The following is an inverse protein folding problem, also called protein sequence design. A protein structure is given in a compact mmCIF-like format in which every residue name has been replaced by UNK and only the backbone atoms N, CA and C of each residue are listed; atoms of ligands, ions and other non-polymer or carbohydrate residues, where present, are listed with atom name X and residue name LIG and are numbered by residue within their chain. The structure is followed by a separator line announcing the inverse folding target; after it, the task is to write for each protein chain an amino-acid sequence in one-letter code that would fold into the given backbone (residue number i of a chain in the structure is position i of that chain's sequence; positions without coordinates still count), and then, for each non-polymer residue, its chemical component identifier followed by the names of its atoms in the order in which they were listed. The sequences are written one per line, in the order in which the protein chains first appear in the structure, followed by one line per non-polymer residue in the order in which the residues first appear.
data_IF_361166656982
#
_entry.id   IF_361166656982
#
_cell.length_a   1.000
_cell.length_b   1.000
_cell.length_c   1.000
_cell.angle_alpha   90.00
_cell.angle_beta   90.00
_cell.angle_gamma   90.00
#
_symmetry.space_group_name_H-M   'P 1'
#
loop_
_entity.id
_entity.type
_entity.pdbx_description
1 polymer ?
#
# COMPACT_ATOMS: atom_id res chain seq x y z
N UNK A 1 36.71 -0.37 -20.13
CA UNK A 1 34.74 -0.88 -20.54
C UNK A 1 35.12 -0.91 -19.09
N UNK A 2 34.27 -0.26 -18.38
CA UNK A 2 33.76 -1.01 -16.69
C UNK A 2 32.38 -1.15 -16.29
N UNK A 3 31.90 -2.46 -16.76
CA UNK A 3 30.50 -2.92 -16.38
C UNK A 3 30.80 -4.24 -15.82
N UNK A 4 30.64 -4.23 -14.38
CA UNK A 4 30.08 -5.20 -13.68
C UNK A 4 30.15 -4.72 -12.42
N UNK A 5 29.63 -3.48 -11.58
CA UNK A 5 29.65 -3.40 -10.01
C UNK A 5 28.18 -3.36 -9.90
N UNK A 6 27.43 -3.06 -10.68
CA UNK A 6 25.79 -2.42 -10.61
C UNK A 6 24.69 -3.55 -10.37
N UNK A 7 25.09 -4.81 -10.23
CA UNK A 7 24.25 -5.84 -9.73
C UNK A 7 23.86 -5.90 -8.00
N UNK A 8 24.66 -5.41 -7.73
CA UNK A 8 25.26 -5.85 -5.84
C UNK A 8 25.02 -5.06 -5.01
N UNK A 9 24.69 -3.24 -5.91
CA UNK A 9 23.96 -2.39 -5.19
C UNK A 9 23.02 -2.08 -5.47
N UNK A 10 21.91 -2.94 -6.57
CA UNK A 10 20.75 -2.42 -6.67
C UNK A 10 19.51 -3.49 -5.61
N UNK A 11 20.08 -4.55 -5.44
CA UNK A 11 19.60 -5.20 -4.06
C UNK A 11 19.46 -4.17 -2.90
N UNK A 12 20.57 -3.91 -2.57
CA UNK A 12 19.97 -2.86 -1.53
C UNK A 12 19.64 -1.61 -1.54
N UNK A 13 19.40 -1.16 -2.64
CA UNK A 13 18.43 -0.20 -3.01
C UNK A 13 16.61 -0.84 -2.84
N UNK A 14 16.64 -2.11 -3.51
CA UNK A 14 14.83 -2.38 -3.16
C UNK A 14 15.38 -3.25 -2.08
N UNK A 15 16.02 -3.42 -0.88
CA UNK A 15 15.89 -3.89 0.37
C UNK A 15 15.85 -2.59 1.12
N UNK A 16 15.72 -1.35 0.81
CA UNK A 16 15.75 -0.65 1.27
C UNK A 16 14.02 0.57 1.34
N UNK A 17 13.53 -0.27 0.05
CA UNK A 17 12.42 0.62 -0.96
C UNK A 17 11.55 -0.59 -0.65
N UNK A 18 11.74 -1.54 -0.06
CA UNK A 18 10.65 -2.82 0.38
C UNK A 18 10.31 -2.67 1.81
N UNK A 19 10.74 -1.37 2.23
CA UNK A 19 10.59 -1.55 3.56
C UNK A 19 8.98 -0.57 3.88
N UNK A 20 8.38 -0.59 5.29
CA UNK A 20 6.95 0.31 4.98
C UNK A 20 7.13 1.73 4.48
N UNK A 21 6.44 2.37 4.24
CA UNK A 21 7.17 3.98 3.66
C UNK A 21 7.39 4.77 4.63
N UNK A 22 6.84 5.23 5.75
CA UNK A 22 7.24 5.96 6.50
C UNK A 22 8.54 5.47 7.40
N UNK A 23 8.90 4.25 7.51
CA UNK A 23 10.09 3.31 7.96
C UNK A 23 11.51 3.44 6.98
N UNK A 24 11.14 3.31 5.83
CA UNK A 24 11.97 3.16 4.60
C UNK A 24 12.69 4.88 4.34
N UNK A 25 11.71 5.82 4.46
CA UNK A 25 12.14 7.05 4.20
C UNK A 25 13.36 7.38 5.79
N UNK A 26 12.82 7.41 6.94
CA UNK A 26 13.80 6.73 8.24
C UNK A 26 14.76 6.72 7.87
N UNK A 27 14.69 5.17 7.90
CA UNK A 27 16.36 4.74 7.32
C UNK A 27 17.35 5.02 6.30
N UNK A 28 16.12 5.73 5.28
CA UNK A 28 16.67 6.36 4.38
C UNK A 28 17.48 7.85 4.86
N UNK A 29 16.85 8.50 5.78
CA UNK A 29 17.86 9.97 6.38
C UNK A 29 18.60 9.40 7.09
N UNK A 30 18.77 8.20 7.93
CA UNK A 30 20.25 7.65 8.73
C UNK A 30 21.20 7.76 7.69
N UNK A 31 21.01 7.01 6.25
CA UNK A 31 22.07 6.47 5.82
C UNK A 31 22.23 7.60 4.41
N UNK A 32 21.44 8.49 4.85
CA UNK A 32 21.86 9.65 4.05
C UNK A 32 23.68 10.68 4.16
N UNK A 33 24.44 10.39 3.69
CA UNK A 33 26.05 11.21 3.89
C UNK A 33 25.31 13.19 3.65
N UNK A 34 26.42 14.37 3.89
CA UNK A 34 26.31 15.34 4.46
C UNK A 34 24.99 15.81 2.92
N UNK A 35 26.27 15.05 1.83
CA UNK A 35 25.10 15.66 0.24
C UNK A 35 23.86 14.91 0.13
N UNK A 36 23.00 14.57 0.84
CA UNK A 36 21.70 13.94 1.12
C UNK A 36 21.88 12.46 -0.01
N UNK A 37 22.90 11.70 -0.40
CA UNK A 37 22.72 10.76 -1.59
C UNK A 37 23.63 9.77 -0.30
N UNK A 38 22.73 8.47 -0.78
CA UNK A 38 23.36 7.21 -0.20
C UNK A 38 23.64 6.25 -0.71
N UNK A 39 25.11 6.22 -0.59
CA UNK A 39 26.38 5.30 -1.22
C UNK A 39 26.05 4.07 -1.07
N UNK A 40 25.44 3.51 -1.48
CA UNK A 40 24.82 1.87 -1.51
C UNK A 40 25.99 0.65 -1.52
N UNK A 41 27.55 1.10 -2.42
CA UNK A 41 28.46 0.56 -2.81
C UNK A 41 28.99 0.45 -0.98
N UNK A 42 29.29 1.78 -0.16
CA UNK A 42 30.22 1.74 0.93
C UNK A 42 29.77 0.60 2.10
N UNK A 43 27.96 0.28 2.01
CA UNK A 43 27.31 0.14 2.96
C UNK A 43 27.10 -1.84 2.97
N UNK A 44 27.76 -2.31 3.81
CA UNK A 44 27.50 -3.96 4.69
C UNK A 44 26.40 -4.18 4.58
N UNK A 45 25.52 -5.14 4.47
CA UNK A 45 24.86 -6.23 5.04
C UNK A 45 24.49 -5.66 6.67
N UNK A 46 25.29 -6.10 7.22
CA UNK A 46 25.13 -5.68 8.74
C UNK A 46 25.12 -4.31 8.96
N UNK A 47 25.42 -3.18 8.22
CA UNK A 47 25.79 -2.03 8.18
C UNK A 47 23.73 -1.60 8.31
N UNK A 48 23.73 -1.90 7.00
CA UNK A 48 21.71 -1.87 6.72
C UNK A 48 21.30 -1.81 7.29
N UNK A 49 21.23 -3.48 8.33
CA UNK A 49 20.75 -4.29 9.35
C UNK A 49 20.49 -3.78 10.49
N UNK A 50 21.26 -2.91 10.57
CA UNK A 50 22.03 -1.62 11.83
C UNK A 50 20.97 -0.40 12.04
N UNK A 51 20.97 0.12 10.82
CA UNK A 51 20.14 1.05 10.56
C UNK A 51 18.92 0.78 10.53
N UNK A 52 18.20 -0.38 10.12
CA UNK A 52 17.02 -0.86 10.38
C UNK A 52 16.70 -1.38 11.38
N UNK A 53 17.34 -1.70 12.49
CA UNK A 53 17.27 -2.15 13.73
C UNK A 53 16.81 -1.33 14.89
N UNK A 54 18.16 0.21 14.66
CA UNK A 54 17.92 1.31 15.47
C UNK A 54 16.95 1.90 14.91
N UNK A 55 16.11 2.12 14.05
CA UNK A 55 14.65 3.06 13.64
C UNK A 55 13.63 2.01 14.02
N UNK A 56 14.09 0.22 14.13
CA UNK A 56 12.82 -0.51 14.22
C UNK A 56 12.48 -0.29 15.91
N UNK A 57 13.17 0.02 17.23
CA UNK A 57 13.59 0.31 18.65
C UNK A 57 12.47 1.39 18.24
N UNK A 58 12.30 2.70 17.41
CA UNK A 58 12.16 3.63 17.70
C UNK A 58 10.08 3.35 17.68
N UNK A 59 9.99 2.41 16.12
CA UNK A 59 8.66 2.28 15.77
C UNK A 59 7.90 1.51 16.75
N UNK A 60 8.49 0.74 17.38
CA UNK A 60 7.69 -0.28 19.17
C UNK A 60 7.49 0.56 20.00
N UNK A 61 8.71 1.66 20.64
CA UNK A 61 8.33 2.82 21.60
C UNK A 61 6.83 3.62 21.27
N UNK A 62 6.70 3.73 19.82
CA UNK A 62 5.33 4.24 19.36
C UNK A 62 3.76 3.53 19.51
N UNK A 63 4.41 2.54 19.82
CA UNK A 63 3.07 1.49 19.57
C UNK A 63 1.68 2.14 18.53
N UNK A 64 2.55 2.11 17.47
CA UNK A 64 1.99 2.10 15.91
C UNK A 64 1.04 0.91 15.53
N UNK A 65 0.00 0.72 15.78
CA UNK A 65 -0.38 -0.10 15.56
C UNK A 65 -0.67 -0.71 14.04
N UNK A 66 -0.06 -2.13 14.37
CA UNK A 66 0.61 -2.33 13.15
C UNK A 66 -0.58 -2.07 11.91
N UNK A 67 -0.33 -1.47 11.31
CA UNK A 67 -1.69 -1.18 9.99
C UNK A 67 -1.19 -1.94 8.92
N UNK A 68 -1.22 -3.00 9.13
CA UNK A 68 -1.59 -4.32 8.48
C UNK A 68 -2.99 -4.02 7.97
N UNK A 69 -3.35 -3.08 7.09
CA UNK A 69 -4.42 -2.42 6.32
C UNK A 69 -4.89 -1.66 5.19
N UNK A 70 -4.58 -2.50 4.33
CA UNK A 70 -4.43 -2.46 3.04
C UNK A 70 -3.79 -0.86 2.49
N UNK A 71 -2.84 -0.81 1.27
CA UNK A 71 -2.64 0.16 0.61
C UNK A 71 -3.92 0.12 -0.68
N UNK A 72 -4.67 0.87 0.30
CA UNK A 72 -5.56 1.08 -1.54
C UNK A 72 -5.16 2.28 -1.38
N UNK A 73 -4.79 2.19 -2.52
CA UNK A 73 -3.65 4.06 -3.56
C UNK A 73 -4.30 4.69 -3.43
N UNK A 74 -4.73 5.50 -2.06
CA UNK A 74 -5.11 6.68 -2.35
C UNK A 74 -4.47 7.75 -3.15
N UNK A 75 -4.50 7.97 -4.93
CA UNK A 75 -4.03 8.99 -5.41
C UNK A 75 -4.06 10.06 -4.92
N UNK A 76 -3.24 10.87 -4.51
CA UNK A 76 -3.19 12.32 -4.10
C UNK A 76 -1.59 12.77 -3.19
N UNK A 77 -0.84 13.74 -3.46
CA UNK A 77 -0.94 14.59 -4.79
C UNK A 77 0.23 14.45 -5.13
N UNK A 78 1.02 14.87 -6.39
CA UNK A 78 2.15 15.14 -6.89
C UNK A 78 2.41 15.60 -8.53
N UNK A 79 2.53 16.52 -8.92
CA UNK A 79 1.67 17.69 -9.68
C UNK A 79 2.61 16.75 -10.89
N UNK A 80 1.78 16.32 -11.88
CA UNK A 80 2.30 16.10 -12.89
C UNK A 80 1.74 17.64 -14.23
N UNK A 81 2.75 18.18 -14.44
CA UNK A 81 2.97 18.55 -15.47
C UNK A 81 2.30 18.73 -16.92
N UNK A 82 0.86 18.85 -17.44
CA UNK A 82 0.85 18.35 -19.29
C UNK A 82 -0.05 17.13 -18.77
N UNK A 83 -1.09 17.13 -18.02
CA UNK A 83 -2.48 16.83 -18.59
C UNK A 83 -3.37 17.51 -19.08
N UNK A 84 -3.56 17.40 -20.69
CA UNK A 84 -4.32 18.86 -20.91
C UNK A 84 -6.31 18.52 -20.05
N UNK A 85 -6.35 19.63 -19.13
CA UNK A 85 -7.49 19.72 -18.40
C UNK A 85 -8.70 19.07 -19.85
N UNK A 86 -9.54 17.71 -19.20
CA UNK A 86 -10.63 17.14 -19.70
C UNK A 86 -11.37 18.54 -18.81
N UNK A 87 -12.34 18.66 -19.70
CA UNK A 87 -13.58 19.74 -18.86
C UNK A 87 -14.13 18.64 -18.38
N UNK A 88 -14.44 18.77 -17.19
CA UNK A 88 -15.56 17.57 -16.46
C UNK A 88 -16.85 17.89 -17.20
N UNK A 89 -17.20 17.96 -18.83
CA UNK A 89 -18.43 18.20 -18.90
C UNK A 89 -19.48 17.77 -18.04
N UNK A 90 -20.60 18.19 -17.08
CA UNK A 90 -21.34 17.24 -16.26
C UNK A 90 -22.83 17.39 -17.22
N UNK A 91 -22.68 16.17 -18.10
CA UNK A 91 -23.59 15.81 -18.77
C UNK A 91 -24.78 15.13 -17.19
N UNK A 92 -25.65 15.92 -17.14
CA UNK A 92 -26.97 15.53 -16.35
C UNK A 92 -27.07 14.23 -16.85
N UNK A 93 -27.51 13.01 -16.26
CA UNK A 93 -27.01 11.63 -16.57
C UNK A 93 -28.72 11.88 -17.02
N UNK A 94 -29.27 11.24 -17.92
CA UNK A 94 -30.84 11.03 -18.71
C UNK A 94 -30.96 10.76 -17.37
N UNK A 95 -32.78 10.70 -17.23
CA UNK A 95 -33.41 10.31 -16.45
C UNK A 95 -33.27 8.27 -16.36
N UNK A 96 -32.94 7.89 -17.46
CA UNK A 96 -32.84 6.65 -17.82
C UNK A 96 -31.55 5.64 -17.22
N UNK A 97 -30.44 6.39 -17.07
CA UNK A 97 -29.01 5.78 -16.88
C UNK A 97 -29.16 5.94 -15.23
N UNK A 98 -30.26 6.99 -14.49
CA UNK A 98 -29.73 7.23 -13.16
C UNK A 98 -30.71 5.97 -12.71
N UNK A 99 -32.18 5.73 -12.84
CA UNK A 99 -32.79 4.83 -12.47
C UNK A 99 -32.19 3.32 -13.08
N UNK A 100 -31.49 3.05 -14.00
CA UNK A 100 -31.13 1.92 -14.13
C UNK A 100 -29.73 1.67 -12.90
N UNK A 101 -28.89 2.99 -12.77
CA UNK A 101 -28.11 2.60 -11.92
C UNK A 101 -28.60 2.37 -10.77
N UNK A 102 -29.98 2.78 -10.19
CA UNK A 102 -30.53 2.75 -9.36
C UNK A 102 -31.17 1.61 -9.05
N UNK A 103 -31.77 0.83 -10.02
CA UNK A 103 -31.73 -0.80 -10.31
C UNK A 103 -30.92 -1.81 -9.93
N UNK A 104 -29.44 -1.48 -10.53
CA UNK A 104 -28.38 -2.19 -10.25
C UNK A 104 -27.87 -1.73 -8.82
N UNK A 105 -27.64 -1.11 -7.98
CA UNK A 105 -27.66 -0.97 -6.66
C UNK A 105 -28.69 -1.05 -6.11
N UNK A 106 -30.13 -1.08 -6.14
CA UNK A 106 -31.14 -2.09 -5.80
C UNK A 106 -31.03 -3.83 -5.30
N UNK A 107 -30.50 -4.20 -6.99
CA UNK A 107 -30.84 -5.42 -6.72
C UNK A 107 -29.30 -5.95 -6.58
N UNK A 108 -27.98 -5.58 -6.51
CA UNK A 108 -26.81 -5.73 -5.74
C UNK A 108 -27.07 -5.46 -4.43
N UNK A 109 -27.98 -4.58 -3.43
CA UNK A 109 -27.67 -4.72 -2.23
C UNK A 109 -28.75 -5.75 -1.71
N UNK A 110 -29.78 -6.27 -2.72
CA UNK A 110 -30.16 -7.29 -2.32
C UNK A 110 -29.75 -8.52 -1.93
N UNK A 111 -29.12 -9.08 -3.16
CA UNK A 111 -28.02 -10.84 -3.54
C UNK A 111 -26.73 -10.08 -2.46
N UNK A 112 -26.73 -8.89 -2.17
CA UNK A 112 -25.47 -8.88 -1.28
C UNK A 112 -25.59 -9.28 0.19
N UNK A 113 -26.90 -8.81 0.28
CA UNK A 113 -27.48 -9.04 2.00
C UNK A 113 -27.99 -10.28 1.86
N UNK A 114 -28.69 -11.34 1.05
CA UNK A 114 -28.87 -12.69 0.90
C UNK A 114 -27.41 -13.24 1.51
N UNK A 115 -26.19 -13.11 0.56
CA UNK A 115 -25.09 -13.95 0.71
C UNK A 115 -24.11 -13.89 2.27
N UNK A 116 -24.54 -12.84 2.51
CA UNK A 116 -24.24 -11.97 4.07
C UNK A 116 -24.88 -12.62 5.57
N UNK A 117 -26.25 -13.07 5.03
CA UNK A 117 -26.62 -13.52 6.08
C UNK A 117 -26.92 -15.14 5.98
N UNK A 118 -26.31 -15.88 4.62
CA UNK A 118 -26.19 -17.17 4.34
C UNK A 118 -24.49 -17.43 4.90
N UNK A 119 -23.84 -16.63 4.98
CA UNK A 119 -22.34 -16.43 5.57
C UNK A 119 -22.31 -16.46 6.90
N UNK A 120 -23.37 -15.89 7.66
CA UNK A 120 -23.22 -15.71 9.26
C UNK A 120 -23.61 -17.06 9.51
N UNK A 121 -24.38 -18.15 8.95
CA UNK A 121 -24.64 -19.42 9.45
C UNK A 121 -23.43 -20.01 9.42
N UNK A 122 -22.21 -20.20 8.81
CA UNK A 122 -21.08 -20.79 8.61
C UNK A 122 -20.30 -20.13 9.64
N UNK A 123 -19.78 -21.55 10.14
CA UNK A 123 -18.83 -21.24 10.81
C UNK A 123 -16.84 -21.25 10.31
N UNK A 124 -16.03 -19.97 10.74
CA UNK A 124 -15.04 -20.26 9.78
C UNK A 124 -13.79 -21.24 10.52
N UNK A 125 -13.22 -22.62 9.82
CA UNK A 125 -12.52 -23.54 10.24
C UNK A 125 -11.23 -23.23 10.42
N UNK A 126 -10.64 -21.77 10.42
CA UNK A 126 -9.17 -21.69 10.78
C UNK A 126 -9.34 -20.69 12.26
N UNK A 127 -10.80 -19.72 12.30
CA UNK A 127 -10.47 -18.74 13.54
C UNK A 127 -11.87 -19.36 14.56
N UNK A 128 -13.35 -20.25 14.33
CA UNK A 128 -13.76 -21.01 14.84
C UNK A 128 -15.25 -19.81 14.98
N UNK A 129 -14.96 -18.56 14.07
CA UNK A 129 -15.76 -17.79 14.14
C UNK A 129 -16.66 -17.86 13.23
N UNK A 130 -17.82 -17.12 13.19
CA UNK A 130 -18.94 -17.08 12.08
C UNK A 130 -19.15 -16.08 11.34
N UNK A 131 -19.42 -15.87 9.76
CA UNK A 131 -19.79 -14.76 8.91
C UNK A 131 -18.97 -14.60 8.08
N UNK A 132 -17.72 -15.50 8.00
CA UNK A 132 -16.90 -15.01 6.93
C UNK A 132 -16.05 -16.59 6.49
N UNK A 133 -15.35 -17.00 5.35
CA UNK A 133 -14.62 -17.99 4.92
C UNK A 133 -13.07 -17.19 4.45
N UNK A 134 -12.52 -18.09 4.70
CA UNK A 134 -10.64 -17.53 4.68
C UNK A 134 -10.36 -17.92 3.47
N UNK A 135 -10.07 -17.62 2.25
CA UNK A 135 -9.16 -18.34 1.00
C UNK A 135 -7.80 -18.67 1.56
N UNK A 136 -8.27 -20.13 0.87
CA UNK A 136 -6.40 -20.83 1.00
C UNK A 136 -5.67 -19.67 0.51
#
# INVERSE_FOLDING_TARGET
MELLENGLEHWKAYFIDGLPPFFAERVKKTLRNSQGVIPYGTYTYGKLIGACTQEGDFCTQFDLPDSGKSTKHRDSSGSTPNRPHKRRKSRRRSREEREERRGHRKSHRFTKNRSRRELAKFRCYKCGKFGHIVNN
#
